data_IF_545444687950
#
_entry.id   IF_545444687950
#
_cell.length_a   1.000
_cell.length_b   1.000
_cell.length_c   1.000
_cell.angle_alpha   90.00
_cell.angle_beta   90.00
_cell.angle_gamma   90.00
#
_symmetry.space_group_name_H-M   'P 1'
#
loop_
_entity.id
_entity.type
_entity.pdbx_description
1 polymer ?
#
# COMPACT_ATOMS: atom_id res chain seq x y z
N UNK A 1 35.08 -19.43 -21.04
CA UNK A 1 34.25 -20.11 -20.39
C UNK A 1 33.03 -20.22 -20.78
N UNK A 2 32.86 -21.41 -20.01
CA UNK A 2 31.50 -21.67 -20.65
C UNK A 2 30.41 -20.79 -19.80
N UNK A 3 29.56 -19.99 -20.74
CA UNK A 3 28.18 -19.25 -20.45
C UNK A 3 26.66 -19.79 -20.61
N UNK A 4 25.59 -18.88 -20.29
CA UNK A 4 24.21 -18.71 -20.68
C UNK A 4 23.97 -17.98 -20.96
N UNK A 5 22.73 -17.94 -21.78
CA UNK A 5 22.27 -16.54 -21.87
C UNK A 5 21.00 -16.77 -21.28
N UNK A 6 20.66 -15.53 -20.71
CA UNK A 6 19.05 -14.76 -19.79
C UNK A 6 18.58 -14.06 -20.25
N UNK A 7 17.09 -14.31 -20.46
CA UNK A 7 16.31 -12.94 -20.80
C UNK A 7 15.97 -12.12 -19.72
N UNK A 8 16.05 -10.81 -19.81
CA UNK A 8 15.64 -10.25 -18.77
C UNK A 8 15.04 -8.96 -19.00
N UNK A 9 13.53 -8.97 -18.84
CA UNK A 9 12.84 -7.68 -19.26
C UNK A 9 13.32 -6.56 -18.71
N UNK A 10 13.36 -5.49 -19.81
CA UNK A 10 13.95 -3.77 -19.81
C UNK A 10 12.83 -2.97 -20.52
N UNK A 11 12.12 -2.21 -19.98
CA UNK A 11 11.06 -1.03 -20.59
C UNK A 11 10.33 -1.99 -21.20
N UNK A 12 9.66 -1.94 -22.47
CA UNK A 12 8.76 -2.69 -22.80
C UNK A 12 9.23 -3.96 -23.77
N UNK A 13 10.32 -4.04 -23.63
CA UNK A 13 11.32 -5.25 -24.43
C UNK A 13 11.91 -5.94 -23.20
N UNK A 14 12.60 -6.93 -23.82
CA UNK A 14 13.91 -7.99 -23.39
C UNK A 14 15.72 -7.89 -24.24
N UNK A 15 16.10 -8.15 -22.65
CA UNK A 15 17.82 -8.19 -23.13
C UNK A 15 18.48 -9.13 -22.92
N UNK A 16 18.93 -9.81 -24.04
CA UNK A 16 19.70 -10.63 -23.44
C UNK A 16 20.89 -10.50 -22.99
N UNK A 17 21.12 -11.16 -21.53
CA UNK A 17 22.39 -11.14 -21.44
C UNK A 17 22.91 -12.45 -20.82
N UNK A 18 24.39 -12.41 -21.75
CA UNK A 18 25.52 -13.88 -21.53
C UNK A 18 26.18 -13.46 -20.20
N UNK A 19 25.77 -14.75 -18.93
CA UNK A 19 26.11 -14.72 -17.79
C UNK A 19 27.13 -16.24 -18.24
N UNK A 20 27.95 -16.02 -16.92
CA UNK A 20 28.16 -17.51 -16.24
C UNK A 20 27.78 -18.42 -16.59
N UNK A 21 28.44 -19.56 -16.59
CA UNK A 21 27.08 -20.85 -16.45
C UNK A 21 26.80 -21.62 -15.19
N UNK A 22 27.90 -20.98 -13.98
CA UNK A 22 27.88 -21.13 -12.52
C UNK A 22 26.03 -20.01 -12.14
N UNK A 23 25.81 -19.19 -13.05
CA UNK A 23 24.93 -18.26 -12.82
C UNK A 23 23.28 -19.02 -12.67
N UNK A 24 23.03 -18.88 -10.58
CA UNK A 24 21.43 -19.12 -10.59
C UNK A 24 20.53 -18.87 -10.49
N UNK A 25 19.13 -18.77 -11.22
CA UNK A 25 18.41 -17.99 -11.62
C UNK A 25 17.25 -18.34 -10.41
N UNK A 26 17.16 -17.13 -9.34
CA UNK A 26 16.54 -17.18 -7.96
C UNK A 26 15.12 -16.75 -8.84
N UNK A 27 13.78 -17.96 -9.67
CA UNK A 27 12.43 -17.23 -9.35
C UNK A 27 11.63 -16.30 -8.52
N UNK A 28 11.23 -15.44 -9.39
CA UNK A 28 9.93 -14.22 -8.26
C UNK A 28 8.53 -14.70 -8.66
N UNK A 29 8.31 -15.87 -9.90
CA UNK A 29 7.09 -16.36 -10.17
C UNK A 29 6.25 -16.98 -8.95
N UNK A 30 4.44 -17.36 -8.65
CA UNK A 30 4.17 -18.11 -8.18
C UNK A 30 4.92 -19.26 -8.05
N UNK A 31 4.88 -20.55 -7.25
CA UNK A 31 4.70 -21.59 -7.26
C UNK A 31 4.03 -22.76 -7.43
N UNK A 32 2.76 -22.05 -7.47
CA UNK A 32 0.77 -22.78 -7.44
C UNK A 32 0.51 -21.31 -8.41
N UNK A 33 -0.16 -21.34 -9.50
CA UNK A 33 -1.48 -20.48 -10.30
C UNK A 33 -2.26 -21.16 -9.41
N UNK A 34 -3.44 -20.56 -9.05
CA UNK A 34 -4.55 -20.99 -8.97
C UNK A 34 -5.58 -20.50 -10.04
N UNK A 35 -6.47 -21.61 -10.23
CA UNK A 35 -7.59 -21.63 -11.41
C UNK A 35 -8.48 -20.18 -11.25
N UNK A 36 -8.94 -19.96 -12.43
CA UNK A 36 -9.75 -18.99 -13.06
C UNK A 36 -11.38 -19.17 -12.12
N UNK A 37 -11.87 -18.08 -11.68
CA UNK A 37 -13.64 -18.54 -11.25
C UNK A 37 -14.02 -18.43 -12.79
N UNK A 38 -14.80 -19.37 -12.61
CA UNK A 38 -15.71 -19.51 -13.96
C UNK A 38 -17.12 -18.53 -14.39
N UNK A 39 -18.34 -17.78 -12.98
CA UNK A 39 -18.23 -17.03 -12.94
C UNK A 39 -18.38 -15.63 -11.68
N UNK A 40 -17.39 -14.93 -12.16
CA UNK A 40 -17.32 -14.05 -11.71
C UNK A 40 -18.19 -13.01 -10.68
N UNK A 41 -19.21 -12.53 -11.46
CA UNK A 41 -20.53 -12.22 -10.76
C UNK A 41 -20.95 -13.22 -9.61
N UNK A 42 -21.58 -14.31 -9.70
CA UNK A 42 -22.04 -15.11 -8.73
C UNK A 42 -20.70 -15.30 -7.16
N UNK A 43 -19.73 -15.51 -7.73
CA UNK A 43 -18.41 -15.51 -6.83
C UNK A 43 -18.17 -14.08 -6.23
N UNK A 44 -18.56 -12.98 -6.27
CA UNK A 44 -18.62 -11.64 -5.49
C UNK A 44 -19.99 -11.85 -5.05
N UNK A 45 -21.09 -11.96 -5.32
CA UNK A 45 -22.46 -11.97 -4.71
C UNK A 45 -22.41 -13.39 -3.52
N UNK A 46 -21.80 -14.34 -3.86
CA UNK A 46 -21.71 -15.17 -2.86
C UNK A 46 -20.86 -14.90 -1.47
N UNK A 47 -19.53 -13.60 -2.12
CA UNK A 47 -18.65 -13.41 -0.62
C UNK A 47 -19.17 -12.81 -0.23
N UNK A 48 -20.07 -11.52 -0.85
CA UNK A 48 -21.31 -10.07 -0.44
C UNK A 48 -22.45 -11.03 0.46
N UNK A 49 -22.91 -12.46 0.52
CA UNK A 49 -23.75 -12.79 0.94
C UNK A 49 -23.17 -13.90 2.29
N UNK A 50 -21.60 -13.95 2.60
CA UNK A 50 -20.95 -14.99 3.22
C UNK A 50 -19.76 -14.08 4.04
N UNK A 51 -19.71 -12.89 4.68
CA UNK A 51 -19.03 -12.06 4.59
C UNK A 51 -18.05 -12.85 6.06
N UNK A 52 -16.85 -12.27 5.89
CA UNK A 52 -16.23 -13.05 7.29
C UNK A 52 -15.89 -11.80 8.47
N UNK A 53 -16.44 -12.15 9.47
CA UNK A 53 -16.44 -11.58 10.57
C UNK A 53 -16.78 -10.00 10.82
N UNK A 54 -17.61 -9.72 9.92
CA UNK A 54 -19.05 -8.78 10.00
C UNK A 54 -20.32 -9.06 9.67
N UNK A 55 -21.49 -8.47 10.24
CA UNK A 55 -22.51 -8.61 9.15
C UNK A 55 -22.75 -8.60 7.76
N UNK A 56 -23.41 -8.48 6.78
CA UNK A 56 -23.60 -8.36 5.61
C UNK A 56 -24.04 -6.99 5.40
N UNK A 57 -23.70 -6.36 4.21
CA UNK A 57 -23.59 -4.79 3.82
C UNK A 57 -25.29 -4.15 4.50
N UNK A 58 -26.31 -4.48 4.09
CA UNK A 58 -27.74 -4.41 4.72
C UNK A 58 -27.64 -4.45 5.70
N UNK A 59 -27.02 -5.07 6.75
CA UNK A 59 -27.02 -5.14 7.91
C UNK A 59 -26.17 -4.00 8.93
N UNK A 60 -25.49 -3.76 7.95
CA UNK A 60 -24.38 -2.65 8.49
C UNK A 60 -25.08 -0.83 8.15
N UNK A 61 -25.88 -0.86 6.93
CA UNK A 61 -26.43 0.51 6.88
C UNK A 61 -27.95 0.22 7.29
N UNK A 62 -28.45 2.06 7.49
CA UNK A 62 -29.84 2.16 7.70
C UNK A 62 -30.29 2.51 6.44
N UNK A 63 -31.85 2.79 6.07
CA UNK A 63 -31.99 3.23 4.48
C UNK A 63 -31.25 4.55 4.73
N UNK A 64 -31.24 5.63 3.52
CA UNK A 64 -30.48 6.19 3.14
C UNK A 64 -29.31 7.35 3.71
N UNK A 65 -28.84 5.70 4.19
CA UNK A 65 -27.48 6.18 5.25
C UNK A 65 -26.09 6.60 3.82
N UNK A 66 -25.35 7.37 4.27
CA UNK A 66 -24.09 7.70 3.59
C UNK A 66 -23.08 6.71 3.32
N UNK A 67 -23.09 6.88 2.31
CA UNK A 67 -21.96 5.31 1.71
C UNK A 67 -20.49 5.31 0.62
N UNK A 68 -19.21 5.60 1.22
CA UNK A 68 -18.15 5.48 0.36
C UNK A 68 -17.89 4.07 0.09
N UNK A 69 -17.86 3.86 -1.25
CA UNK A 69 -16.78 2.54 -2.44
C UNK A 69 -15.63 3.16 -2.56
N UNK A 70 -14.30 2.78 -1.83
CA UNK A 70 -13.10 2.81 -1.74
C UNK A 70 -12.66 1.35 -2.75
N UNK A 71 -11.89 2.16 -4.01
CA UNK A 71 -11.17 1.21 -4.75
C UNK A 71 -9.69 1.55 -5.37
N UNK A 72 -9.06 0.09 -5.45
CA UNK A 72 -7.39 0.32 -5.68
C UNK A 72 -7.50 1.03 -6.95
N UNK A 73 -6.18 2.01 -7.03
CA UNK A 73 -6.37 3.16 -8.22
C UNK A 73 -5.53 1.20 -9.85
N UNK A 74 -5.06 2.18 -10.63
CA UNK A 74 -4.45 1.44 -12.17
C UNK A 74 -2.66 0.65 -11.50
N UNK A 75 -2.27 1.54 -10.50
CA UNK A 75 -1.25 0.80 -9.97
C UNK A 75 -1.23 -0.61 -9.63
N UNK A 76 -2.39 -1.43 -9.18
CA UNK A 76 -3.04 -2.37 -9.08
C UNK A 76 -3.15 -3.05 -10.02
N UNK A 77 -2.09 -3.78 -10.57
CA UNK A 77 -2.00 -4.89 -11.88
C UNK A 77 -3.09 -5.79 -11.74
N UNK A 78 -4.39 -5.14 -12.46
CA UNK A 78 -5.69 -6.00 -12.40
C UNK A 78 -6.14 -5.38 -13.41
N UNK A 79 -6.44 -6.12 -14.51
CA UNK A 79 -7.13 -5.41 -16.01
C UNK A 79 -8.49 -6.29 -16.26
N UNK A 80 -9.39 -7.01 -15.41
CA UNK A 80 -10.06 -7.72 -15.40
C UNK A 80 -11.22 -6.71 -14.90
N UNK A 81 -12.77 -7.07 -15.15
CA UNK A 81 -13.50 -6.49 -14.49
C UNK A 81 -13.94 -6.59 -13.16
N UNK A 82 -13.51 -6.81 -12.12
CA UNK A 82 -13.27 -7.32 -10.75
C UNK A 82 -13.91 -5.70 -9.95
N UNK A 83 -12.96 -4.88 -10.51
CA UNK A 83 -13.64 -3.57 -9.77
C UNK A 83 -15.03 -3.27 -9.94
N UNK A 84 -15.62 -3.24 -11.07
CA UNK A 84 -16.93 -2.65 -11.44
C UNK A 84 -17.66 -4.00 -11.00
N UNK A 85 -17.60 -5.14 -11.34
CA UNK A 85 -18.56 -6.21 -10.91
C UNK A 85 -18.37 -5.90 -9.14
N UNK A 86 -17.50 -6.06 -8.15
CA UNK A 86 -17.56 -5.85 -6.69
C UNK A 86 -18.20 -4.74 -6.78
N UNK A 87 -17.96 -3.36 -7.69
CA UNK A 87 -18.76 -2.06 -7.20
C UNK A 87 -20.66 -2.48 -7.53
N UNK A 88 -20.36 -2.91 -8.80
CA UNK A 88 -22.48 -3.01 -8.94
C UNK A 88 -23.17 -3.75 -7.78
N UNK A 89 -22.38 -5.13 -7.61
CA UNK A 89 -23.26 -5.59 -6.63
C UNK A 89 -23.19 -5.08 -5.35
N UNK A 90 -22.21 -4.59 -5.23
CA UNK A 90 -22.00 -3.69 -3.34
C UNK A 90 -23.48 -2.45 -3.80
N UNK A 91 -23.74 -1.98 -4.50
CA UNK A 91 -24.96 -1.10 -5.61
C UNK A 91 -25.98 -1.56 -5.39
N UNK A 92 -26.13 -3.09 -5.68
CA UNK A 92 -27.24 -3.92 -5.68
C UNK A 92 -27.82 -4.37 -3.95
N UNK A 93 -27.16 -4.85 -3.47
CA UNK A 93 -27.24 -4.93 -1.32
C UNK A 93 -27.66 -3.64 -1.12
N UNK A 94 -26.84 -2.18 -1.55
CA UNK A 94 -27.21 -1.24 -1.12
C UNK A 94 -28.58 -0.59 -0.77
N UNK A 95 -29.08 -0.87 -2.51
CA UNK A 95 -30.21 -0.56 -3.31
C UNK A 95 -31.30 -0.99 -2.15
N UNK A 96 -30.95 -2.47 -2.04
CA UNK A 96 -31.84 -3.89 -1.44
C UNK A 96 -32.15 -2.86 0.47
N UNK A 97 -31.21 -2.79 0.37
CA UNK A 97 -30.95 -1.73 1.84
C UNK A 97 -31.45 -0.51 2.55
N UNK A 98 -32.66 -0.05 1.25
CA UNK A 98 -32.44 1.40 1.21
C UNK A 98 -31.86 2.73 0.80
N UNK A 99 -30.44 2.24 0.21
CA UNK A 99 -29.47 3.29 0.36
C UNK A 99 -29.57 3.51 -1.22
N UNK A 100 -30.02 4.10 -1.88
CA UNK A 100 -30.40 4.76 -3.59
C UNK A 100 -28.53 4.93 -3.50
N UNK A 101 -28.31 4.85 -5.10
CA UNK A 101 -26.80 5.18 -5.40
C UNK A 101 -26.62 6.70 -5.43
N UNK A 102 -27.31 7.64 -5.29
CA UNK A 102 -27.63 9.10 -5.25
C UNK A 102 -26.89 9.65 -3.89
N UNK A 103 -26.73 8.25 -2.98
CA UNK A 103 -26.09 8.21 -1.63
C UNK A 103 -24.57 8.01 -1.24
N UNK A 104 -24.09 7.20 -2.57
CA UNK A 104 -23.11 6.82 -2.73
C UNK A 104 -21.91 7.56 -3.17
N UNK A 105 -20.69 7.51 -2.94
CA UNK A 105 -19.63 8.33 -3.55
C UNK A 105 -18.46 7.12 -3.96
N UNK A 106 -17.78 7.17 -4.76
CA UNK A 106 -17.10 6.30 -5.44
C UNK A 106 -15.50 7.07 -4.94
N UNK A 107 -14.48 6.57 -4.43
CA UNK A 107 -13.26 6.85 -4.56
C UNK A 107 -11.61 6.23 -5.07
N UNK A 108 -11.07 6.81 -5.84
CA UNK A 108 -9.79 5.87 -6.44
C UNK A 108 -8.90 5.89 -5.12
N UNK A 109 -8.40 5.27 -4.72
CA UNK A 109 -7.61 5.06 -3.54
C UNK A 109 -6.05 5.31 -4.18
N UNK A 110 -5.79 6.39 -4.88
CA UNK A 110 -4.58 6.24 -5.39
C UNK A 110 -3.60 6.80 -4.60
N UNK A 111 -3.68 7.09 -3.46
CA UNK A 111 -2.35 7.43 -2.12
C UNK A 111 -1.54 8.53 -2.54
N UNK A 112 -0.17 8.51 -2.39
CA UNK A 112 0.42 9.59 -3.15
C UNK A 112 0.61 9.58 -4.54
N UNK A 113 -0.07 8.59 -5.39
CA UNK A 113 -0.14 8.81 -6.72
C UNK A 113 -0.87 9.97 -7.86
N UNK A 114 -0.62 10.29 -8.63
CA UNK A 114 -0.97 11.34 -9.26
C UNK A 114 -2.84 10.87 -9.32
N UNK A 115 -3.66 11.95 -9.67
CA UNK A 115 -5.41 11.76 -10.08
C UNK A 115 -5.33 10.98 -11.60
N UNK A 116 -5.64 10.27 -11.43
CA UNK A 116 -6.64 9.48 -12.57
C UNK A 116 -7.62 10.43 -13.43
N UNK A 117 -7.36 10.56 -14.67
CA UNK A 117 -8.29 11.09 -15.67
C UNK A 117 -9.87 10.30 -15.75
N UNK A 118 -10.36 10.96 -16.23
CA UNK A 118 -11.79 10.43 -16.50
C UNK A 118 -11.63 9.13 -17.65
N UNK A 119 -10.89 9.14 -18.27
CA UNK A 119 -10.49 8.18 -19.38
C UNK A 119 -9.75 7.09 -19.23
N UNK A 120 -9.28 7.54 -17.55
CA UNK A 120 -8.36 6.74 -17.46
C UNK A 120 -9.01 5.56 -16.38
N UNK A 121 -10.23 6.06 -15.38
CA UNK A 121 -10.64 5.47 -14.33
C UNK A 121 -11.65 4.90 -15.72
N UNK A 122 -12.20 4.98 -16.66
CA UNK A 122 -12.95 4.46 -17.60
C UNK A 122 -12.43 3.31 -17.96
N UNK A 123 -10.79 3.00 -17.79
CA UNK A 123 -9.90 1.67 -18.23
C UNK A 123 -10.31 0.77 -17.02
N UNK A 124 -10.65 1.11 -15.80
CA UNK A 124 -10.57 0.08 -14.31
C UNK A 124 -11.95 -0.11 -13.75
N UNK A 125 -12.83 1.00 -14.37
CA UNK A 125 -14.51 0.75 -13.92
C UNK A 125 -14.97 0.56 -15.39
N UNK A 126 -15.04 0.52 -16.24
CA UNK A 126 -15.93 0.73 -17.31
C UNK A 126 -16.10 2.43 -17.44
N UNK A 127 -17.19 2.61 -18.77
CA UNK A 127 -17.29 3.95 -19.24
C UNK A 127 -18.84 4.26 -17.84
N UNK A 128 -19.78 3.09 -17.94
CA UNK A 128 -21.04 3.30 -16.98
C UNK A 128 -20.91 3.67 -15.77
N UNK A 129 -20.30 3.39 -15.23
CA UNK A 129 -19.92 4.09 -13.80
C UNK A 129 -19.69 5.14 -13.45
N UNK A 130 -18.06 5.67 -14.58
CA UNK A 130 -18.17 7.00 -14.70
C UNK A 130 -19.19 8.12 -15.09
N UNK A 131 -19.75 7.72 -15.57
CA UNK A 131 -20.57 8.48 -16.28
C UNK A 131 -22.01 8.54 -15.09
N UNK A 132 -22.34 7.53 -14.78
CA UNK A 132 -23.45 7.42 -13.74
C UNK A 132 -22.79 8.36 -12.35
N UNK A 133 -21.50 8.20 -11.82
CA UNK A 133 -21.13 8.57 -10.69
C UNK A 133 -20.84 10.05 -11.01
N UNK A 134 -20.08 10.17 -12.23
CA UNK A 134 -19.57 11.86 -12.71
C UNK A 134 -18.94 12.33 -11.27
N UNK A 135 -19.36 13.57 -10.85
CA UNK A 135 -19.05 14.39 -9.64
C UNK A 135 -18.87 13.64 -8.66
N UNK A 136 -19.77 11.91 -8.05
CA UNK A 136 -19.40 11.39 -7.49
C UNK A 136 -18.34 10.18 -7.45
N UNK A 137 -17.54 10.10 -8.34
CA UNK A 137 -16.52 9.90 -8.69
C UNK A 137 -15.34 10.68 -8.42
N UNK A 138 -14.26 10.39 -7.40
CA UNK A 138 -13.46 11.36 -6.62
C UNK A 138 -11.87 10.46 -6.90
N UNK A 139 -10.77 11.02 -7.13
CA UNK A 139 -9.34 10.48 -7.12
C UNK A 139 -9.24 11.15 -5.52
N UNK A 140 -8.89 10.25 -4.77
CA UNK A 140 -7.91 10.76 -3.48
C UNK A 140 -7.13 11.89 -3.46
N UNK A 141 -7.34 12.89 -2.98
CA UNK A 141 -5.41 14.04 -3.02
C UNK A 141 -5.19 13.75 -1.66
N UNK A 142 -3.91 13.74 -1.41
CA UNK A 142 -2.85 13.70 -0.29
C UNK A 142 -2.81 15.48 0.00
N UNK A 143 -2.49 16.06 -0.58
CA UNK A 143 -2.36 17.65 -0.48
C UNK A 143 -3.73 18.51 -0.10
N UNK A 144 -4.99 18.18 -0.84
CA UNK A 144 -6.38 18.95 -0.26
C UNK A 144 -6.24 18.51 1.38
N UNK A 145 -6.30 19.70 1.60
CA UNK A 145 -6.26 19.73 3.78
C UNK A 145 -7.62 19.63 3.65
N UNK A 146 -8.41 20.21 3.35
CA UNK A 146 -10.36 20.35 3.52
C UNK A 146 -10.33 18.96 3.62
N UNK A 147 -10.30 18.05 2.40
CA UNK A 147 -10.59 16.14 2.08
C UNK A 147 -9.87 15.68 3.20
N UNK A 148 -8.76 16.03 4.12
CA UNK A 148 -8.69 15.32 5.26
C UNK A 148 -8.74 15.17 6.36
N UNK A 149 -8.61 13.96 7.38
CA UNK A 149 -9.20 13.82 8.78
C UNK A 149 -7.82 13.75 9.43
N UNK A 150 -7.25 14.62 10.54
CA UNK A 150 -6.40 13.96 11.32
C UNK A 150 -7.35 13.06 12.42
N UNK A 151 -6.75 12.10 12.97
CA UNK A 151 -7.62 10.86 14.02
C UNK A 151 -6.65 10.84 15.37
N UNK A 152 -5.68 11.38 15.31
CA UNK A 152 -4.50 11.81 15.81
C UNK A 152 -3.36 10.48 15.46
N UNK A 153 -2.61 10.54 16.58
CA UNK A 153 -1.40 9.13 16.88
C UNK A 153 -2.15 8.16 17.82
N UNK A 154 -1.79 6.81 17.21
CA UNK A 154 -1.79 5.05 17.76
C UNK A 154 -1.50 5.71 19.21
N UNK A 155 -1.92 4.81 20.02
CA UNK A 155 -1.24 4.84 21.85
C UNK A 155 -0.48 3.96 21.67
N UNK A 156 0.06 3.36 21.42
CA UNK A 156 1.12 2.01 21.36
C UNK A 156 2.35 2.54 20.86
N UNK A 157 2.59 3.09 19.61
CA UNK A 157 3.94 3.77 19.05
C UNK A 157 3.81 5.32 18.47
N UNK A 158 2.91 5.99 18.61
CA UNK A 158 2.48 7.49 18.47
C UNK A 158 2.30 7.62 16.98
N UNK A 159 2.17 6.90 15.37
CA UNK A 159 2.30 6.67 14.18
C UNK A 159 1.00 7.55 14.07
N UNK A 160 1.27 9.18 13.41
CA UNK A 160 0.20 9.45 13.15
C UNK A 160 -1.14 9.20 12.07
N UNK A 161 -2.54 9.41 11.86
CA UNK A 161 -3.57 8.71 11.24
C UNK A 161 -4.04 9.73 10.73
N UNK A 162 -3.38 10.03 9.61
CA UNK A 162 -4.87 11.04 8.96
C UNK A 162 -5.29 10.17 7.64
N UNK A 163 -6.42 10.66 7.32
CA UNK A 163 -7.56 9.57 6.54
C UNK A 163 -8.42 10.65 5.41
N UNK A 164 -8.74 10.03 4.29
CA UNK A 164 -9.62 10.78 3.47
C UNK A 164 -11.31 11.05 4.70
N UNK A 165 -11.59 11.96 4.07
CA UNK A 165 -12.75 12.53 5.21
C UNK A 165 -13.94 11.82 4.98
N UNK A 166 -14.29 11.53 3.56
CA UNK A 166 -15.21 10.33 3.48
C UNK A 166 -15.35 8.91 4.21
N UNK A 167 -13.97 8.50 4.40
CA UNK A 167 -13.75 7.71 5.36
C UNK A 167 -14.46 7.31 6.94
N UNK A 168 -14.26 8.79 7.18
CA UNK A 168 -14.60 9.17 8.23
C UNK A 168 -16.11 9.56 8.56
N UNK A 169 -16.19 10.18 8.08
CA UNK A 169 -18.03 10.61 7.62
C UNK A 169 -19.00 10.29 7.26
N UNK A 170 -18.56 9.08 6.24
CA UNK A 170 -20.07 7.78 5.85
C UNK A 170 -19.89 7.17 6.96
N UNK A 171 -21.36 6.77 7.02
CA UNK A 171 -21.85 5.86 7.80
C UNK A 171 -21.53 4.57 7.61
N UNK A 172 -20.63 3.73 6.16
CA UNK A 172 -20.24 2.65 5.65
C UNK A 172 -19.18 3.36 5.25
N UNK A 173 -17.99 2.68 5.07
CA UNK A 173 -17.33 2.43 3.83
C UNK A 173 -16.66 0.92 3.66
N UNK A 174 -16.93 0.97 1.98
CA UNK A 174 -16.44 -0.15 1.66
C UNK A 174 -15.08 -0.32 0.52
N UNK A 175 -14.47 -1.38 0.63
CA UNK A 175 -13.27 -0.98 -0.38
C UNK A 175 -12.81 -2.51 -0.81
N UNK A 176 -12.98 -2.16 -1.67
CA UNK A 176 -12.45 -2.84 -3.04
C UNK A 176 -11.43 -2.74 -3.27
N UNK A 177 -10.20 -4.25 -2.96
CA UNK A 177 -9.20 -4.45 -3.84
C UNK A 177 -9.23 -5.43 -5.29
N UNK A 178 -8.60 -4.80 -5.76
CA UNK A 178 -8.69 -5.53 -6.90
C UNK A 178 -7.68 -6.52 -7.59
N UNK A 179 -6.16 -6.58 -6.76
CA UNK A 179 -5.74 -7.66 -6.65
C UNK A 179 -4.79 -7.47 -4.62
N UNK A 180 -5.13 -8.90 -4.50
CA UNK A 180 -4.13 -8.56 -3.37
C UNK A 180 -2.60 -9.23 -3.92
N UNK A 181 -1.75 -8.83 -3.72
CA UNK A 181 -0.10 -8.88 -4.11
C UNK A 181 0.88 -9.23 -3.13
N UNK A 182 0.87 -10.72 -2.75
CA UNK A 182 2.15 -11.44 -1.73
C UNK A 182 1.41 -10.72 -0.64
N UNK A 183 2.14 -10.64 0.61
CA UNK A 183 1.77 -9.48 1.91
C UNK A 183 1.52 -8.59 1.78
N UNK A 184 1.69 -7.63 0.78
CA UNK A 184 2.46 -6.32 0.76
C UNK A 184 0.50 -5.70 -0.07
N UNK A 185 -0.09 -5.88 -0.52
CA UNK A 185 -1.60 -5.18 -0.52
C UNK A 185 -2.80 -5.90 0.35
N UNK A 186 -3.91 -5.68 -0.28
CA UNK A 186 -5.16 -5.34 1.02
C UNK A 186 -4.66 -5.43 2.72
N UNK A 187 -5.58 -5.54 3.37
CA UNK A 187 -5.46 -5.21 4.80
C UNK A 187 -5.59 -3.67 4.94
N UNK A 188 -5.18 -3.54 6.19
CA UNK A 188 -5.28 -2.01 6.54
C UNK A 188 -4.30 -0.77 4.99
N UNK A 189 -3.43 -1.65 4.70
CA UNK A 189 -2.88 -0.71 3.40
C UNK A 189 -3.74 0.03 2.71
N UNK A 190 -4.95 -0.65 2.41
CA UNK A 190 -6.09 -0.09 1.69
C UNK A 190 -7.02 1.18 2.13
N UNK A 191 -6.60 1.68 3.29
CA UNK A 191 -7.28 2.90 4.09
C UNK A 191 -5.85 3.90 4.46
N UNK A 192 -5.00 2.87 5.22
CA UNK A 192 -4.00 3.63 6.00
C UNK A 192 -2.98 4.43 5.07
N UNK A 193 -2.97 4.32 3.46
CA UNK A 193 -2.17 4.68 2.41
C UNK A 193 -3.15 4.73 1.52
N UNK A 194 -4.04 3.99 0.87
CA UNK A 194 -4.82 4.62 -0.10
C UNK A 194 -5.39 5.72 0.15
N UNK A 195 -6.31 5.92 1.12
CA UNK A 195 -6.87 7.08 1.42
C UNK A 195 -6.24 8.29 2.64
N UNK A 196 -4.62 7.82 2.61
CA UNK A 196 -4.21 8.76 3.54
C UNK A 196 -3.05 9.67 2.98
N UNK A 197 -2.24 10.79 3.86
CA UNK A 197 -1.39 11.68 3.68
C UNK A 197 0.08 11.15 3.51
N UNK A 198 0.76 12.14 2.50
CA UNK A 198 2.53 11.30 3.47
C UNK A 198 2.91 11.38 4.79
N UNK A 199 2.23 12.16 5.62
CA UNK A 199 2.70 11.79 6.85
C UNK A 199 2.33 10.65 7.89
N UNK A 200 1.16 10.12 7.01
CA UNK A 200 0.90 8.45 7.62
C UNK A 200 1.82 7.72 6.95
N UNK A 201 1.72 8.15 5.60
CA UNK A 201 2.19 6.75 4.87
C UNK A 201 3.92 6.39 4.89
N UNK A 202 4.68 7.89 5.15
CA UNK A 202 6.11 7.58 5.53
C UNK A 202 6.53 7.10 6.62
N UNK A 203 5.71 6.49 7.67
CA UNK A 203 6.09 5.73 8.71
C UNK A 203 6.39 4.02 8.21
N UNK A 204 6.08 3.67 7.13
CA UNK A 204 5.55 2.47 6.58
C UNK A 204 6.92 2.31 5.28
N UNK A 205 6.98 3.21 4.62
CA UNK A 205 7.47 3.35 3.15
C UNK A 205 9.11 4.09 3.47
N UNK A 206 9.84 3.29 4.61
CA UNK A 206 11.32 3.10 4.82
C UNK A 206 11.71 2.12 4.82
N UNK A 207 13.28 1.72 3.68
CA UNK A 207 14.26 0.70 3.49
C UNK A 207 13.71 -0.13 4.62
N UNK A 208 13.62 -0.22 5.70
CA UNK A 208 13.48 -1.45 6.70
C UNK A 208 12.20 -1.50 6.76
N UNK A 209 11.31 -0.74 6.54
CA UNK A 209 9.96 -1.01 6.83
C UNK A 209 8.83 -1.27 5.87
N UNK A 210 9.28 -1.04 4.37
CA UNK A 210 8.31 -1.65 3.41
C UNK A 210 8.74 -2.96 3.32
N UNK A 211 7.39 -4.10 3.06
CA UNK A 211 7.89 -5.42 3.15
C UNK A 211 6.43 -6.19 2.25
N UNK A 212 6.90 -7.13 1.24
CA UNK A 212 6.62 -7.72 0.56
C UNK A 212 6.61 -9.46 1.38
N UNK A 213 6.78 -9.42 2.42
CA UNK A 213 6.45 -11.12 3.49
C UNK A 213 5.25 -10.98 3.58
N UNK A 214 5.17 -12.52 3.67
CA UNK A 214 3.99 -12.87 4.00
C UNK A 214 4.04 -13.32 5.64
N UNK A 215 4.89 -13.98 6.19
CA UNK A 215 5.10 -14.06 7.43
C UNK A 215 5.70 -12.55 8.74
N UNK A 216 5.54 -12.53 9.10
CA UNK A 216 6.00 -11.17 10.06
C UNK A 216 6.43 -10.13 9.43
N UNK A 217 5.57 -9.51 9.11
CA UNK A 217 5.62 -8.24 8.15
C UNK A 217 5.39 -6.74 8.65
N UNK A 218 6.42 -6.56 8.99
CA UNK A 218 6.33 -5.21 10.03
C UNK A 218 5.48 -4.04 9.24
N UNK A 219 5.48 -3.73 8.21
CA UNK A 219 4.60 -2.95 7.10
C UNK A 219 2.93 -2.92 7.85
N UNK A 220 2.57 -4.33 7.93
CA UNK A 220 1.27 -4.32 8.12
C UNK A 220 1.46 -4.53 10.27
N UNK A 221 2.31 -5.13 10.59
CA UNK A 221 2.10 -4.82 12.33
C UNK A 221 2.10 -3.26 12.45
N UNK A 222 2.46 -2.23 11.56
CA UNK A 222 2.20 -0.93 12.05
C UNK A 222 0.46 -0.60 11.37
N UNK A 223 0.36 -1.26 9.85
CA UNK A 223 -0.66 -0.63 9.93
C UNK A 223 -1.90 -1.03 10.83
N UNK A 224 -1.88 -2.64 10.85
CA UNK A 224 -2.93 -2.97 11.86
C UNK A 224 -3.02 -2.43 13.12
N UNK A 225 -2.04 -1.84 13.74
CA UNK A 225 -1.90 -0.72 14.99
C UNK A 225 -3.01 0.52 14.29
N UNK A 226 -2.43 1.26 13.08
CA UNK A 226 -3.29 2.23 12.72
C UNK A 226 -4.68 1.97 12.24
N UNK A 227 -4.93 0.86 11.53
CA UNK A 227 -6.48 0.40 11.16
C UNK A 227 -6.98 0.15 12.73
N UNK A 228 -6.43 -0.51 13.49
CA UNK A 228 -7.56 -0.11 14.90
C UNK A 228 -7.79 0.79 15.26
N UNK A 229 -7.10 1.81 15.48
CA UNK A 229 -6.79 3.27 15.68
C UNK A 229 -7.93 4.39 15.05
N UNK A 230 -7.81 3.79 13.61
CA UNK A 230 -8.75 4.47 13.17
C UNK A 230 -10.71 3.89 12.79
N UNK A 231 -10.88 2.60 13.45
CA UNK A 231 -11.59 2.17 14.05
C UNK A 231 -12.06 2.59 15.19
N UNK A 232 -11.40 3.00 15.94
CA UNK A 232 -11.53 3.08 17.44
C UNK A 232 -11.70 4.95 17.53
N UNK A 233 -11.41 5.29 16.31
CA UNK A 233 -11.68 7.26 15.94
C UNK A 233 -12.94 7.59 15.50
N UNK A 234 -13.34 6.91 14.62
CA UNK A 234 -14.51 6.99 13.76
C UNK A 234 -15.75 6.29 13.93
N UNK A 235 -15.75 5.47 15.28
CA UNK A 235 -16.58 4.04 15.87
C UNK A 235 -17.53 4.12 15.03
N UNK A 236 -16.54 3.39 13.45
CA UNK A 236 -17.36 2.46 12.51
C UNK A 236 -16.55 1.38 12.13
N UNK A 237 -16.57 0.47 11.27
CA UNK A 237 -16.02 -0.69 10.56
C UNK A 237 -15.79 -0.27 9.01
N UNK A 238 -14.64 -0.95 8.42
CA UNK A 238 -14.09 -1.00 7.32
C UNK A 238 -14.51 -1.99 6.54
N UNK A 239 -15.75 -2.22 5.80
CA UNK A 239 -15.89 -3.33 5.02
C UNK A 239 -15.19 -3.85 3.72
N UNK A 240 -14.88 -4.62 3.65
CA UNK A 240 -13.68 -5.32 2.36
C UNK A 240 -13.94 -6.20 1.24
N UNK A 241 -14.05 -5.94 0.18
CA UNK A 241 -14.00 -7.25 -0.71
C UNK A 241 -12.60 -7.31 -1.24
N UNK A 242 -11.93 -8.53 -1.04
CA UNK A 242 -10.64 -8.52 -1.28
C UNK A 242 -10.04 -9.83 -2.22
N UNK A 243 -9.38 -9.66 -3.35
CA UNK A 243 -9.44 -10.14 -4.38
C UNK A 243 -8.05 -11.25 -4.72
N UNK A 244 -8.06 -12.60 -4.89
CA UNK A 244 -6.86 -13.57 -5.42
C UNK A 244 -6.98 -13.24 -7.16
N UNK A 245 -6.03 -13.16 -7.91
CA UNK A 245 -5.79 -13.50 -9.27
C UNK A 245 -5.36 -14.95 -9.72
N UNK A 246 -5.83 -15.40 -10.85
CA UNK A 246 -5.21 -16.36 -11.30
C UNK A 246 -3.90 -15.75 -12.69
N UNK A 247 -4.49 -14.31 -13.02
CA UNK A 247 -3.94 -13.90 -13.97
C UNK A 247 -4.34 -12.24 -13.87
N UNK A 248 -3.13 -11.37 -14.61
CA UNK A 248 -3.66 -9.86 -14.52
C UNK A 248 -5.32 -9.88 -15.60
N UNK A 249 -5.85 -10.67 -15.64
CA UNK A 249 -7.70 -10.68 -16.21
C UNK A 249 -8.51 -11.21 -15.23
N UNK A 250 -7.99 -12.60 -14.71
CA UNK A 250 -9.22 -13.13 -14.42
C UNK A 250 -8.66 -13.66 -12.75
N UNK A 251 -10.03 -13.37 -11.82
CA UNK A 251 -9.80 -13.93 -10.32
C UNK A 251 -10.12 -15.40 -10.58
N UNK A 252 -9.40 -15.48 -9.23
CA UNK A 252 -9.38 -16.80 -8.70
C UNK A 252 -10.04 -16.78 -7.49
N UNK A 253 -10.09 -16.14 -6.38
CA UNK A 253 -10.90 -16.12 -5.40
C UNK A 253 -11.12 -14.76 -4.96
N UNK A 254 -12.44 -14.45 -4.27
CA UNK A 254 -12.87 -13.17 -3.76
C UNK A 254 -13.60 -13.54 -2.52
N UNK A 255 -13.57 -12.53 -1.22
CA UNK A 255 -13.55 -12.71 0.06
C UNK A 255 -14.20 -11.09 0.57
N UNK A 256 -15.13 -11.27 1.43
CA UNK A 256 -15.64 -10.40 1.66
C UNK A 256 -15.50 -10.38 3.20
N UNK A 257 -15.87 -9.41 3.96
CA UNK A 257 -15.77 -8.83 5.39
C UNK A 257 -15.22 -7.94 5.82
N UNK A 258 -14.68 -8.05 7.01
CA UNK A 258 -13.40 -7.43 8.04
C UNK A 258 -11.89 -7.76 7.65
N UNK A 259 -11.93 -5.91 7.72
CA UNK A 259 -10.37 -5.92 7.14
C UNK A 259 -9.12 -7.21 7.62
N UNK A 260 -9.55 -7.44 9.12
CA UNK A 260 -8.39 -8.25 9.64
C UNK A 260 -8.66 -10.17 8.99
N UNK A 261 -10.00 -10.06 8.89
CA UNK A 261 -11.03 -11.72 8.63
C UNK A 261 -10.68 -11.94 7.20
N UNK A 262 -10.70 -11.27 6.11
CA UNK A 262 -10.31 -11.36 4.79
C UNK A 262 -8.31 -11.42 4.49
N UNK A 263 -7.81 -9.99 4.64
CA UNK A 263 -6.65 -10.48 5.30
C UNK A 263 -5.89 -11.85 6.10
N UNK A 264 -6.49 -12.51 7.20
CA UNK A 264 -6.10 -13.65 7.18
C UNK A 264 -6.23 -14.81 5.99
N UNK A 265 -7.91 -15.02 5.78
CA UNK A 265 -7.76 -15.96 4.45
C UNK A 265 -7.22 -15.83 3.52
N UNK A 266 -6.71 -14.36 3.04
CA UNK A 266 -5.82 -14.59 1.92
C UNK A 266 -4.43 -14.65 1.91
N UNK A 267 -3.72 -14.44 3.04
CA UNK A 267 -2.92 -14.81 3.38
C UNK A 267 -2.18 -16.45 3.63
N UNK A 268 -3.49 -16.99 4.09
CA UNK A 268 -3.02 -18.54 4.02
C UNK A 268 -2.75 -19.37 2.42
N UNK A 269 -3.86 -18.59 1.75
CA UNK A 269 -3.56 -18.76 0.13
C UNK A 269 -2.53 -18.65 -0.63
N UNK A 270 -1.64 -17.39 -0.10
CA UNK A 270 -0.84 -16.44 -0.77
C UNK A 270 0.97 -17.12 -0.09
N UNK A 271 0.38 -17.85 1.15
CA UNK A 271 1.49 -18.74 1.62
C UNK A 271 2.00 -20.03 0.93
N UNK A 272 0.81 -20.70 0.44
CA UNK A 272 0.60 -21.52 -0.96
C UNK A 272 1.40 -21.20 -1.78
N UNK A 273 1.01 -20.45 -2.32
CA UNK A 273 1.46 -20.24 -3.53
C UNK A 273 2.63 -19.36 -3.93
N UNK A 274 3.66 -18.81 -2.57
CA UNK A 274 4.99 -18.35 -2.09
C UNK A 274 5.53 -18.96 -1.60
N UNK A 275 6.07 -19.80 -1.09
CA UNK A 275 6.89 -20.43 -0.08
C UNK A 275 8.35 -19.81 0.22
N UNK A 276 8.96 -19.84 1.34
CA UNK A 276 9.82 -19.15 2.12
C UNK A 276 11.42 -18.94 1.24
N UNK A 277 11.46 -17.99 0.69
CA UNK A 277 11.98 -18.01 0.26
C UNK A 277 13.77 -18.25 0.59
N UNK A 278 13.91 -17.85 1.79
CA UNK A 278 15.09 -18.06 2.23
C UNK A 278 15.93 -19.22 2.54
N UNK A 279 15.00 -20.24 2.12
CA UNK A 279 15.77 -21.88 2.12
C UNK A 279 15.93 -21.77 0.27
N UNK A 280 15.75 -21.09 -0.18
CA UNK A 280 16.71 -21.11 -2.01
C UNK A 280 17.88 -20.49 -2.16
N UNK A 281 18.01 -19.71 -0.79
CA UNK A 281 19.23 -18.88 -1.13
C UNK A 281 20.40 -19.18 -0.03
N UNK A 282 20.58 -20.47 0.30
CA UNK A 282 21.46 -20.65 1.34
C UNK A 282 22.91 -20.12 1.25
N UNK A 283 23.63 -20.04 -0.01
CA UNK A 283 24.72 -19.34 0.30
C UNK A 283 24.41 -18.16 -0.36
N UNK A 284 25.95 -16.92 -0.32
CA UNK A 284 26.51 -15.69 -1.09
C UNK A 284 26.58 -15.70 -2.29
N UNK A 285 25.64 -14.57 -2.53
CA UNK A 285 26.14 -13.98 -4.06
C UNK A 285 27.01 -12.79 -4.33
N UNK A 286 27.64 -12.59 -4.67
CA UNK A 286 28.52 -11.01 -4.82
C UNK A 286 27.85 -10.18 -5.71
N UNK A 287 27.13 -10.87 -7.14
CA UNK A 287 26.47 -10.23 -8.26
C UNK A 287 25.26 -10.57 -8.14
N UNK A 288 23.89 -9.39 -8.08
CA UNK A 288 22.63 -9.88 -8.26
C UNK A 288 22.32 -9.32 -10.14
N UNK A 289 21.62 -10.03 -10.77
CA UNK A 289 21.04 -9.47 -11.94
C UNK A 289 19.58 -9.60 -11.89
N UNK A 290 19.13 -8.41 -12.69
CA UNK A 290 17.63 -8.37 -12.95
C UNK A 290 17.31 -7.46 -13.82
N UNK A 291 15.93 -7.75 -14.21
CA UNK A 291 15.57 -6.89 -15.75
C UNK A 291 14.81 -5.42 -14.74
N UNK A 292 14.46 -4.92 -15.50
CA UNK A 292 13.25 -3.78 -14.85
C UNK A 292 12.67 -3.18 -16.39
N UNK A 293 11.19 -3.97 -16.07
CA UNK A 293 10.24 -3.82 -17.11
C UNK A 293 9.72 -2.51 -16.37
N UNK A 294 8.91 -1.69 -17.99
CA UNK A 294 7.99 -1.08 -17.71
C UNK A 294 6.80 -1.42 -16.21
N UNK A 295 6.98 -1.53 -15.80
CA UNK A 295 5.68 -1.57 -14.70
C UNK A 295 6.16 -0.74 -13.39
N UNK A 296 6.86 0.31 -13.48
CA UNK A 296 6.55 1.44 -12.81
C UNK A 296 5.28 2.31 -12.12
N UNK A 297 4.72 1.74 -11.06
CA UNK A 297 3.61 2.33 -10.31
C UNK A 297 3.43 3.83 -10.65
N UNK A 298 4.55 4.21 -10.25
CA UNK A 298 4.37 5.60 -10.34
C UNK A 298 4.14 6.39 -11.69
N UNK A 299 4.26 5.29 -13.17
CA UNK A 299 4.15 5.62 -14.56
C UNK A 299 3.32 5.30 -15.18
N UNK A 300 2.19 4.66 -14.54
CA UNK A 300 1.04 3.90 -15.05
C UNK A 300 0.49 4.73 -16.24
N UNK A 301 0.17 4.36 -17.23
CA UNK A 301 -0.59 4.98 -18.55
C UNK A 301 0.31 6.46 -18.61
N UNK A 302 1.61 6.36 -18.69
CA UNK A 302 2.59 7.16 -18.83
C UNK A 302 3.78 6.65 -20.01
N UNK A 303 4.59 7.30 -20.65
CA UNK A 303 5.79 6.47 -21.25
C UNK A 303 7.29 6.33 -19.96
N UNK A 304 7.78 5.65 -20.24
CA UNK A 304 9.07 5.15 -19.64
C UNK A 304 10.35 5.99 -19.36
N UNK A 305 9.79 5.86 -17.60
CA UNK A 305 11.10 7.31 -17.00
C UNK A 305 12.53 6.35 -16.43
N UNK A 306 13.47 5.80 -17.31
CA UNK A 306 14.27 5.25 -16.85
C UNK A 306 14.93 5.60 -15.45
N UNK A 307 14.44 6.51 -14.68
CA UNK A 307 15.06 6.95 -13.87
C UNK A 307 14.15 6.57 -12.94
N UNK A 308 13.15 7.00 -12.98
CA UNK A 308 11.85 7.07 -12.10
C UNK A 308 11.78 5.26 -12.38
N UNK A 309 11.77 4.34 -12.96
CA UNK A 309 11.50 2.73 -13.01
C UNK A 309 13.13 2.37 -12.44
N UNK A 310 13.97 2.81 -12.52
CA UNK A 310 15.20 2.76 -11.91
C UNK A 310 14.98 2.75 -10.32
N UNK A 311 14.29 3.71 -10.10
CA UNK A 311 14.15 4.05 -8.17
C UNK A 311 13.22 3.26 -7.92
N UNK A 312 11.97 3.46 -8.44
CA UNK A 312 10.69 2.61 -7.87
C UNK A 312 11.41 1.15 -8.34
N UNK A 313 11.04 0.87 -9.41
CA UNK A 313 10.90 -1.08 -9.76
C UNK A 313 12.33 -1.64 -9.39
N UNK A 314 13.65 -0.56 -9.81
CA UNK A 314 14.73 -1.38 -9.30
C UNK A 314 15.71 -1.66 -8.13
N UNK A 315 15.62 -0.07 -7.06
CA UNK A 315 15.95 0.40 -6.19
C UNK A 315 15.42 -0.05 -4.77
N UNK A 316 13.60 0.14 -5.14
CA UNK A 316 12.43 0.00 -4.26
C UNK A 316 11.84 -1.80 -4.29
N UNK A 317 10.85 -1.73 -5.23
CA UNK A 317 10.45 -3.15 -4.95
C UNK A 317 11.06 -4.25 -5.28
N UNK A 318 12.22 -4.37 -6.20
CA UNK A 318 13.01 -4.96 -6.08
C UNK A 318 14.39 -5.58 -5.35
N UNK A 319 14.53 -4.11 -5.12
CA UNK A 319 15.60 -3.87 -3.58
C UNK A 319 15.32 -4.68 -2.22
N UNK A 320 13.76 -4.63 -2.61
CA UNK A 320 13.11 -5.23 -1.09
C UNK A 320 13.48 -6.92 -0.91
N UNK A 321 13.62 -7.64 -2.66
CA UNK A 321 14.00 -9.06 -2.68
C UNK A 321 15.92 -9.30 -1.46
N UNK A 322 16.28 -8.08 -1.43
CA UNK A 322 17.46 -8.62 -0.50
C UNK A 322 17.91 -8.97 0.74
N UNK A 323 16.35 -8.86 1.07
CA UNK A 323 16.03 -10.43 2.33
C UNK A 323 16.24 -11.82 2.16
N UNK A 324 16.13 -12.46 1.18
CA UNK A 324 16.78 -13.22 0.28
C UNK A 324 17.90 -13.43 0.07
N UNK A 325 19.13 -12.80 0.31
CA UNK A 325 20.16 -12.62 -0.32
C UNK A 325 21.38 -12.32 0.96
N UNK A 326 21.96 -12.91 1.60
CA UNK A 326 22.95 -12.18 2.68
C UNK A 326 24.12 -11.40 2.06
N UNK A 327 23.63 -10.30 1.58
CA UNK A 327 24.36 -8.91 0.82
C UNK A 327 24.44 -7.78 1.85
N UNK A 328 25.21 -8.52 2.56
CA UNK A 328 26.25 -7.72 3.94
C UNK A 328 27.73 -7.21 2.88
N UNK A 329 27.34 -5.93 2.15
CA UNK A 329 28.22 -4.74 1.76
C UNK A 329 27.73 -3.65 1.92
N UNK A 330 28.10 -2.53 3.14
CA UNK A 330 27.80 -1.36 3.43
C UNK A 330 29.48 -0.99 2.09
N UNK A 331 28.63 -0.30 0.94
CA UNK A 331 29.09 0.91 0.17
C UNK A 331 30.64 1.78 0.87
N UNK A 332 31.53 0.96 0.96
CA UNK A 332 33.12 1.52 1.30
C UNK A 332 32.99 1.72 0.40
N UNK A 333 34.22 2.42 -0.18
CA UNK A 333 34.78 3.14 -1.60
C UNK A 333 34.85 1.65 -2.49
N UNK A 334 35.09 2.09 -3.72
CA UNK A 334 35.19 1.43 -4.95
C UNK A 334 36.37 0.59 -4.51
N UNK A 335 36.83 -0.86 -5.15
CA UNK A 335 37.43 -1.54 -4.67
C UNK A 335 38.59 -1.59 -6.53
N UNK A 336 39.30 -0.99 -6.11
CA UNK A 336 40.35 -0.81 -8.11
C UNK A 336 40.37 -2.55 -8.66
N UNK A 337 39.38 -2.28 -9.64
CA UNK A 337 39.11 -3.28 -10.44
C UNK A 337 40.30 -3.90 -11.02
N UNK A 338 40.70 -5.29 -10.50
CA UNK A 338 41.87 -5.88 -11.39
C UNK A 338 41.61 -5.99 -13.12
N UNK A 339 42.46 -5.39 -13.90
CA UNK A 339 42.87 -5.33 -15.12
C UNK A 339 43.40 -6.95 -15.64
N UNK A 340 42.06 -7.49 -16.19
CA UNK A 340 42.45 -8.80 -16.47
C UNK A 340 41.19 -9.52 -16.55
N UNK A 341 40.21 -9.10 -16.29
CA UNK A 341 38.52 -10.26 -17.01
C UNK A 341 38.37 -10.02 -17.97
N UNK A 342 38.60 -10.58 -18.69
CA UNK A 342 38.47 -10.57 -20.69
C UNK A 342 37.01 -11.45 -20.63
N UNK A 343 35.57 -10.43 -20.24
CA UNK A 343 34.43 -11.27 -20.47
C UNK A 343 33.60 -10.01 -20.50
N UNK A 344 33.71 -9.04 -21.56
CA UNK A 344 33.18 -7.81 -22.10
C UNK A 344 31.52 -7.08 -22.02
N UNK A 345 31.24 -7.20 -21.26
CA UNK A 345 29.64 -6.68 -20.96
C UNK A 345 29.20 -5.83 -22.04
N UNK A 346 28.94 -6.51 -23.49
CA UNK A 346 28.44 -5.45 -24.72
C UNK A 346 26.85 -5.46 -23.82
N UNK A 347 26.54 -4.30 -23.73
CA UNK A 347 24.66 -3.88 -24.06
C UNK A 347 24.67 -3.86 -25.79
N UNK A 348 23.98 -4.48 -26.33
CA UNK A 348 23.26 -3.99 -27.35
C UNK A 348 23.57 -2.67 -27.97
N UNK A 349 23.97 -2.21 -29.30
CA UNK A 349 23.46 -1.03 -29.35
C UNK A 349 21.98 -0.38 -29.45
N UNK A 350 21.81 0.61 -28.90
CA UNK A 350 20.04 1.43 -28.91
C UNK A 350 19.18 1.11 -30.41
N UNK A 351 18.62 0.59 -30.10
CA UNK A 351 17.24 0.88 -31.17
C UNK A 351 16.88 1.49 -31.51
N UNK A 352 17.24 2.15 -33.02
CA UNK A 352 16.62 3.78 -33.59
C UNK A 352 15.26 3.67 -33.52
N UNK A 353 14.31 4.39 -32.42
CA UNK A 353 13.32 4.91 -32.35
C UNK A 353 12.43 5.59 -33.88
N UNK A 354 12.09 4.23 -34.50
CA UNK A 354 11.36 5.69 -35.84
C UNK A 354 10.58 6.65 -35.53
N UNK A 355 9.78 7.00 -34.36
CA UNK A 355 9.46 8.03 -34.26
C UNK A 355 10.16 9.66 -33.84
N UNK A 356 11.68 9.45 -33.92
CA UNK A 356 12.33 10.51 -33.72
C UNK A 356 11.93 11.88 -34.69
N UNK A 357 11.26 12.52 -34.99
CA UNK A 357 11.47 13.65 -35.48
C UNK A 357 12.77 14.42 -35.40
N UNK A 358 13.39 14.97 -36.71
CA UNK A 358 14.58 15.45 -36.60
C UNK A 358 14.63 16.71 -36.01
N UNK A 359 16.24 16.81 -35.27
CA UNK A 359 16.38 18.09 -34.31
C UNK A 359 16.13 19.21 -35.34
N UNK A 360 15.27 20.59 -35.50
CA UNK A 360 15.19 21.61 -35.47
C UNK A 360 16.17 22.06 -35.53
N UNK A 361 16.95 22.73 -36.69
CA UNK A 361 18.32 23.28 -36.88
C UNK A 361 18.20 24.74 -35.40
N UNK A 362 19.07 25.27 -35.40
CA UNK A 362 18.94 25.99 -34.07
C UNK A 362 19.00 27.30 -35.14
N UNK A 363 17.89 28.17 -34.68
CA UNK A 363 17.17 29.57 -35.41
C UNK A 363 17.93 30.27 -35.15
N UNK A 364 18.86 31.58 -36.39
CA UNK A 364 19.36 32.45 -36.17
C UNK A 364 19.15 33.37 -35.64
N UNK A 365 19.72 34.14 -34.80
CA UNK A 365 20.04 35.11 -33.77
C UNK A 365 19.20 36.21 -34.48
N UNK A 366 18.04 37.03 -34.02
CA UNK A 366 17.77 37.99 -34.68
C UNK A 366 18.10 39.30 -33.58
N UNK A 367 18.69 40.53 -33.79
CA UNK A 367 19.71 41.43 -33.11
C UNK A 367 18.81 42.32 -32.26
N UNK A 368 19.08 42.72 -31.19
CA UNK A 368 18.84 43.77 -30.06
C UNK A 368 17.35 44.94 -30.04
N UNK A 369 16.65 44.19 -28.93
CA UNK A 369 16.37 45.41 -27.92
C UNK A 369 16.77 45.64 -26.83
N UNK A 370 16.94 47.14 -26.28
CA UNK A 370 17.50 47.29 -25.09
C UNK A 370 16.83 47.12 -23.98
N UNK A 371 17.17 46.32 -22.91
CA UNK A 371 17.37 46.15 -21.68
C UNK A 371 17.18 47.56 -21.01
N UNK A 372 16.03 47.91 -19.71
CA UNK A 372 16.43 48.91 -19.34
C UNK A 372 16.71 48.57 -17.55
N UNK A 373 17.68 49.24 -16.31
CA UNK A 373 18.07 48.48 -15.16
C UNK A 373 16.95 48.45 -14.23
N UNK A 374 16.51 47.46 -13.69
CA UNK A 374 15.25 47.46 -12.71
C UNK A 374 15.70 48.28 -11.31
N UNK A 375 15.25 48.40 -10.82
CA UNK A 375 15.61 49.30 -9.22
C UNK A 375 15.82 47.90 -8.24
N UNK A 376 16.35 48.46 -6.93
CA UNK A 376 16.74 47.81 -5.92
C UNK A 376 15.72 47.82 -4.68
N UNK A 377 15.77 47.29 -3.40
CA UNK A 377 15.09 47.24 -2.51
C UNK A 377 14.05 45.92 -2.33
N UNK A 378 13.88 44.98 -1.47
CA UNK A 378 14.25 45.20 -0.25
C UNK A 378 14.59 43.59 0.35
N UNK A 379 14.92 42.99 1.56
CA UNK A 379 15.64 41.53 1.58
C UNK A 379 14.70 40.82 2.64
N UNK A 380 14.87 39.81 3.03
CA UNK A 380 14.09 39.09 3.71
C UNK A 380 14.34 38.85 5.01
N UNK A 381 13.80 39.07 5.63
CA UNK A 381 13.78 38.86 7.18
C UNK A 381 14.69 37.35 7.48
N UNK A 382 15.76 37.61 8.74
CA UNK A 382 16.43 36.66 9.57
C UNK A 382 16.69 36.90 11.20
N UNK A 383 15.99 35.30 11.88
CA UNK A 383 15.97 34.83 12.67
C UNK A 383 15.15 35.68 14.01
N UNK A 384 14.52 34.94 14.63
CA UNK A 384 14.53 35.36 15.85
C UNK A 384 15.30 33.94 16.78
N UNK A 385 16.51 34.17 17.45
CA UNK A 385 16.81 33.09 18.04
C UNK A 385 17.48 33.23 19.79
N UNK A 386 16.68 33.89 21.05
CA UNK A 386 17.01 33.87 22.11
C UNK A 386 16.72 33.09 23.02
N UNK A 387 17.34 32.42 23.71
CA UNK A 387 18.15 32.48 24.80
C UNK A 387 18.65 32.43 26.34
N UNK A 388 19.11 31.30 26.26
CA UNK A 388 19.17 30.55 27.69
C UNK A 388 20.13 30.60 28.60
N UNK A 389 20.05 31.85 29.76
CA UNK A 389 21.09 31.47 30.44
C UNK A 389 20.47 31.26 32.26
N UNK A 390 21.32 31.02 33.02
CA UNK A 390 21.22 30.44 34.85
C UNK A 390 21.75 31.20 35.60
N UNK A 391 20.61 31.51 36.39
CA UNK A 391 20.72 32.23 38.16
C UNK A 391 19.82 32.23 38.70
N UNK A 392 18.98 31.70 39.82
CA UNK A 392 19.27 30.96 40.89
C UNK A 392 19.02 31.21 42.52
N UNK A 393 18.51 30.44 43.25
CA UNK A 393 18.35 30.21 44.70
C UNK A 393 17.06 30.42 45.32
N UNK A 394 17.16 29.30 46.17
CA UNK A 394 16.58 29.39 47.44
C UNK A 394 15.01 29.58 47.84
N UNK A 395 14.16 28.04 48.50
CA UNK A 395 12.90 27.69 48.96
C UNK A 395 13.02 29.11 50.29
N UNK A 396 11.66 29.27 50.45
CA UNK A 396 11.28 28.27 51.72
C UNK A 396 9.72 27.96 51.03
N UNK A 397 9.03 26.86 51.51
CA UNK A 397 8.90 26.45 53.04
C UNK A 397 8.08 25.93 53.88
N UNK A 398 7.69 24.73 54.21
CA UNK A 398 6.08 25.23 55.06
C UNK A 398 5.43 23.77 54.57
N UNK A 399 4.32 22.63 55.67
CA UNK A 399 3.88 21.84 55.79
C UNK A 399 3.83 20.78 56.71
N UNK A 400 2.88 19.94 57.05
CA UNK A 400 2.31 19.60 56.71
C UNK A 400 0.79 19.87 57.52
N UNK A 401 -0.64 19.53 57.08
CA UNK A 401 -1.63 19.30 58.03
C UNK A 401 -2.45 17.73 57.71
N UNK A 402 -3.11 17.57 58.78
CA UNK A 402 -3.56 15.69 58.60
C UNK A 402 -5.26 16.28 59.50
N UNK A 403 -5.65 14.84 59.65
CA UNK A 403 -7.01 14.22 59.60
C UNK A 403 -8.21 15.10 59.34
N UNK A 404 -9.72 14.58 59.28
CA UNK A 404 -10.20 12.83 59.45
C UNK A 404 -11.13 12.83 58.77
N UNK A 405 -11.73 11.56 58.12
CA UNK A 405 -11.39 9.94 59.28
C UNK A 405 -12.68 10.07 60.01
N UNK A 406 -13.92 9.34 59.33
CA UNK A 406 -14.97 8.55 60.17
C UNK A 406 -16.13 8.09 59.71
N UNK A 407 -16.41 6.88 59.97
CA UNK A 407 -16.44 5.61 60.28
C UNK A 407 -17.80 4.56 59.33
N UNK A 408 -17.85 3.60 60.48
CA UNK A 408 -18.45 2.33 60.28
C UNK A 408 -19.04 1.61 58.91
N UNK A 409 -18.45 0.33 59.22
CA UNK A 409 -19.24 -0.93 59.44
C UNK A 409 -20.24 -1.44 59.37
N UNK A 410 -20.83 -2.54 58.59
CA UNK A 410 -20.44 -4.04 59.00
C UNK A 410 -21.32 -4.58 59.33
N UNK A 411 -21.59 -6.07 59.07
CA UNK A 411 -20.63 -7.00 58.16
C UNK A 411 -21.68 -8.06 57.14
N UNK A 412 -21.71 -8.52 56.47
CA UNK A 412 -21.33 -9.73 56.45
C UNK A 412 -21.66 -10.42 54.78
N UNK A 413 -21.35 -12.12 54.47
CA UNK A 413 -21.10 -12.76 54.51
C UNK A 413 -20.42 -13.59 52.99
N UNK A 414 -19.83 -14.89 52.66
CA UNK A 414 -18.98 -15.59 53.53
C UNK A 414 -18.50 -17.08 52.65
N UNK A 415 -17.65 -17.33 52.10
CA UNK A 415 -16.69 -18.65 52.32
C UNK A 415 -17.39 -18.93 51.01
N UNK A 416 -15.77 -20.19 50.25
CA UNK A 416 -15.86 -20.73 48.78
C UNK A 416 -16.24 -22.22 48.66
N UNK A 417 -15.94 -22.80 47.86
CA UNK A 417 -14.65 -23.33 46.73
C UNK A 417 -14.63 -22.97 45.29
N UNK A 418 -14.19 -23.86 44.26
CA UNK A 418 -12.53 -24.63 44.94
C UNK A 418 -11.81 -25.04 43.66
N UNK A 419 -10.66 -25.72 43.51
CA UNK A 419 -9.94 -26.09 42.36
C UNK A 419 -9.71 -27.38 42.25
N UNK A 420 -9.68 -27.98 40.82
CA UNK A 420 -9.31 -28.88 40.67
C UNK A 420 -8.75 -29.56 39.64
N UNK A 421 -8.09 -30.99 39.18
CA UNK A 421 -8.21 -31.01 37.54
C UNK A 421 -8.09 -32.97 37.47
N UNK A 422 -8.60 -33.62 36.58
CA UNK A 422 -8.18 -35.20 36.07
C UNK A 422 -8.56 -35.03 34.88
N UNK A 423 -7.49 -35.04 33.87
CA UNK A 423 -7.11 -36.89 33.57
C UNK A 423 -8.49 -37.58 32.52
N UNK A 424 -7.68 -38.76 32.15
CA UNK A 424 -8.00 -39.42 30.97
C UNK A 424 -9.01 -40.28 30.87
N UNK A 425 -10.18 -40.98 30.19
CA UNK A 425 -10.34 -42.42 30.16
C UNK A 425 -10.16 -42.54 28.62
N UNK A 426 -10.26 -44.24 28.24
CA UNK A 426 -10.05 -44.86 26.79
C UNK A 426 -11.28 -45.59 26.91
N UNK A 427 -11.53 -46.26 25.86
CA UNK A 427 -12.60 -47.38 25.50
C UNK A 427 -13.69 -46.95 25.09
N UNK A 428 -15.11 -47.39 24.08
CA UNK A 428 -14.07 -48.61 23.39
C UNK A 428 -13.46 -48.39 22.08
#
# INVERSE_FOLDING_TARGET
MRCVNVELPYGETTLTATLPSRTRTLSNVEATTLAPLEDLGAAVRAALAAPRGLPRIGELVRPGAGVTIAFDDATVASYGPIRSVAIEAVLEELETAGVPRTRVTLICANALHRKLRPAELARILGEDLVREFGPRLVCHDAEDQEAIVDLGRTPEHGYPVEVHRLVAESDLTVYVNARYNRGFNGGWKSVCVGLSTYDSIKVTHTPDGMSMSVHGNRMHEVLDEMGRHLERRVGRRVFKIDTLLADPWRPAKVVAGSVDATRRELLGDVARMFPARRGQAGERFDVLVYGVPDTSPYAVFSHVNPILTLVSSGLGYLGGLRDHAPLRRRLRAAPRVPRGVSCALRLPPRPRDPRRLPAQAPAARRPGHRRRPARSRDPAPRRLRHGAERRGGRRPGGGPSRAGLRDRLRPATGAPPSVMTSQRSRTR
#
